data_IF_933884535775
#
_entry.id   IF_933884535775
#
_cell.length_a   1.000
_cell.length_b   1.000
_cell.length_c   1.000
_cell.angle_alpha   90.00
_cell.angle_beta   90.00
_cell.angle_gamma   90.00
#
_symmetry.space_group_name_H-M   'P 1'
#
loop_
_entity.id
_entity.type
_entity.pdbx_description
1 polymer ?
#
# COMPACT_ATOMS: atom_id res chain seq x y z
N UNK A 1 -5.64 -45.14 -11.97
CA UNK A 1 -4.38 -44.55 -11.82
C UNK A 1 -3.65 -42.73 -12.11
N UNK A 2 -3.80 -42.62 -10.89
CA UNK A 2 -3.25 -41.48 -10.57
C UNK A 2 -1.88 -41.04 -11.06
N UNK A 3 -1.74 -40.42 -11.79
CA UNK A 3 -0.10 -39.93 -12.08
C UNK A 3 0.26 -39.02 -11.00
N UNK A 4 0.91 -39.57 -9.62
CA UNK A 4 2.04 -38.90 -9.16
C UNK A 4 2.91 -38.10 -9.53
N UNK A 5 3.04 -36.33 -9.75
CA UNK A 5 3.66 -35.67 -10.29
C UNK A 5 5.43 -35.81 -9.30
N UNK A 6 5.90 -35.95 -10.22
CA UNK A 6 7.48 -36.52 -9.57
C UNK A 6 7.99 -35.19 -8.20
N UNK A 7 8.41 -35.16 -7.42
CA UNK A 7 9.13 -34.14 -6.43
C UNK A 7 9.46 -32.48 -7.36
N UNK A 8 10.46 -33.09 -8.11
CA UNK A 8 10.79 -31.90 -9.30
C UNK A 8 9.49 -31.24 -9.88
N UNK A 9 8.72 -31.70 -10.76
CA UNK A 9 7.38 -31.30 -11.20
C UNK A 9 6.77 -30.27 -10.05
N UNK A 10 6.58 -30.77 -9.13
CA UNK A 10 5.96 -30.19 -7.90
C UNK A 10 6.29 -29.09 -7.34
N UNK A 11 7.70 -29.17 -7.17
CA UNK A 11 8.73 -27.87 -6.71
C UNK A 11 8.54 -26.87 -7.69
N UNK A 12 8.65 -27.08 -9.22
CA UNK A 12 8.71 -26.30 -10.91
C UNK A 12 7.28 -25.40 -10.82
N UNK A 13 5.70 -26.61 -10.39
CA UNK A 13 4.63 -25.90 -9.99
C UNK A 13 4.37 -24.59 -8.71
N UNK A 14 5.30 -24.99 -7.97
CA UNK A 14 5.21 -24.14 -6.48
C UNK A 14 6.08 -23.01 -7.17
N UNK A 15 6.72 -22.70 -7.80
CA UNK A 15 7.89 -21.40 -8.32
C UNK A 15 7.04 -20.70 -8.89
N UNK A 16 6.61 -21.56 -9.82
CA UNK A 16 6.06 -20.66 -11.29
C UNK A 16 4.33 -20.21 -10.58
N UNK A 17 3.82 -20.80 -9.54
CA UNK A 17 2.49 -20.73 -9.11
C UNK A 17 3.14 -19.20 -7.91
N UNK A 18 3.96 -19.46 -7.16
CA UNK A 18 4.29 -18.24 -6.10
C UNK A 18 5.20 -17.41 -6.84
N UNK A 19 5.64 -17.07 -8.19
CA UNK A 19 6.19 -15.92 -9.06
C UNK A 19 4.96 -15.50 -9.41
N UNK A 20 4.13 -15.53 -9.96
CA UNK A 20 2.84 -14.99 -10.16
C UNK A 20 1.82 -14.21 -9.01
N UNK A 21 1.74 -14.98 -7.67
CA UNK A 21 1.53 -14.61 -6.48
C UNK A 21 2.22 -13.02 -6.33
N UNK A 22 3.56 -13.04 -6.45
CA UNK A 22 4.46 -11.72 -5.72
C UNK A 22 4.44 -10.93 -7.33
N UNK A 23 3.94 -11.07 -8.27
CA UNK A 23 3.83 -9.63 -9.17
C UNK A 23 2.81 -9.22 -9.32
N UNK A 24 1.68 -9.99 -8.75
CA UNK A 24 0.51 -9.32 -8.60
C UNK A 24 0.33 -8.69 -7.35
N UNK A 25 0.95 -9.55 -6.01
CA UNK A 25 1.11 -8.64 -4.61
C UNK A 25 1.84 -7.35 -5.14
N UNK A 26 3.11 -7.79 -5.66
CA UNK A 26 3.46 -6.06 -5.66
C UNK A 26 2.76 -4.75 -6.66
N UNK A 27 2.71 -5.79 -7.93
CA UNK A 27 0.79 -4.32 -8.46
C UNK A 27 0.11 -3.80 -7.33
N UNK A 28 -0.26 -4.15 -7.00
CA UNK A 28 -1.34 -4.08 -6.22
C UNK A 28 -0.85 -2.97 -4.78
N UNK A 29 0.24 -3.21 -4.44
CA UNK A 29 1.10 -3.19 -3.29
C UNK A 29 1.32 -1.68 -4.22
N UNK A 30 2.24 -1.51 -5.17
CA UNK A 30 2.57 -0.19 -5.55
C UNK A 30 1.12 0.95 -5.96
N UNK A 31 0.32 0.55 -6.66
CA UNK A 31 -0.95 0.88 -6.54
C UNK A 31 -1.38 1.57 -5.38
N UNK A 32 -1.77 1.01 -4.43
CA UNK A 32 -2.18 1.40 -3.26
C UNK A 32 -1.29 2.74 -2.69
N UNK A 33 0.42 2.17 -3.11
CA UNK A 33 1.61 3.51 -2.59
C UNK A 33 0.96 4.51 -3.21
N UNK A 34 0.67 4.16 -4.55
CA UNK A 34 0.61 5.82 -5.49
C UNK A 34 -0.99 6.19 -5.30
N UNK A 35 -1.70 5.65 -4.65
CA UNK A 35 -2.95 6.33 -4.52
C UNK A 35 -2.96 6.98 -3.13
N UNK A 36 -2.23 6.64 -1.86
CA UNK A 36 -2.18 7.19 -1.03
C UNK A 36 -0.98 8.03 -1.33
N UNK A 37 -0.09 8.40 -1.78
CA UNK A 37 0.83 9.82 -2.31
C UNK A 37 -0.18 10.48 -2.74
N UNK A 38 -0.93 10.68 -3.89
CA UNK A 38 -2.08 10.87 -4.71
C UNK A 38 -2.88 11.80 -3.61
N UNK A 39 -3.37 10.98 -2.52
CA UNK A 39 -4.09 11.54 -1.18
C UNK A 39 -3.34 12.51 -0.26
N UNK A 40 -2.10 11.87 -0.46
CA UNK A 40 -1.62 13.29 0.63
C UNK A 40 -0.92 14.59 0.00
N UNK A 41 -1.27 14.70 -1.47
CA UNK A 41 -1.25 15.56 -2.13
C UNK A 41 -2.13 16.27 -2.25
N UNK A 42 -3.32 15.75 -2.53
CA UNK A 42 -4.74 16.15 -2.22
C UNK A 42 -5.59 17.22 -1.13
N UNK A 43 -4.52 16.50 -0.28
CA UNK A 43 -4.55 17.21 1.25
C UNK A 43 -4.13 18.63 1.73
N UNK A 44 -2.66 18.32 1.17
CA UNK A 44 -1.78 19.27 1.08
C UNK A 44 -2.09 20.64 0.14
N UNK A 45 -2.75 19.97 -0.87
CA UNK A 45 -3.68 21.38 -2.03
C UNK A 45 -4.46 21.93 -1.43
N UNK A 46 -5.41 20.97 -0.75
CA UNK A 46 -6.36 21.57 0.29
C UNK A 46 -6.62 22.61 1.14
N UNK A 47 -5.44 22.18 2.11
CA UNK A 47 -4.82 22.93 3.26
C UNK A 47 -4.00 24.35 2.65
N UNK A 48 -3.89 24.50 1.11
CA UNK A 48 -2.98 25.83 0.57
C UNK A 48 -4.53 26.80 0.16
N UNK A 49 -5.44 25.65 -0.09
CA UNK A 49 -6.46 26.44 -0.61
C UNK A 49 -7.42 27.28 0.49
N UNK A 50 -7.76 26.39 1.75
CA UNK A 50 -7.94 26.73 2.72
C UNK A 50 -7.78 28.16 3.15
N UNK A 51 -6.17 27.88 3.52
CA UNK A 51 -5.52 29.42 3.92
C UNK A 51 -5.35 30.63 2.73
N UNK A 52 -5.14 30.25 1.45
CA UNK A 52 -5.46 31.46 0.38
C UNK A 52 -7.16 31.94 0.72
N UNK A 53 -7.69 31.86 0.42
CA UNK A 53 -9.38 31.65 0.64
C UNK A 53 -9.84 32.53 2.32
N UNK A 54 -8.65 32.67 3.11
CA UNK A 54 -9.01 32.90 4.44
C UNK A 54 -10.25 32.41 5.49
N UNK A 55 -10.30 31.22 4.94
CA UNK A 55 -11.19 30.43 5.98
C UNK A 55 -10.51 29.87 7.24
N UNK A 56 -9.47 30.15 7.06
CA UNK A 56 -8.62 29.67 8.26
C UNK A 56 -7.39 30.68 8.53
N UNK A 57 -7.65 30.94 9.99
CA UNK A 57 -6.72 32.18 10.87
C UNK A 57 -5.19 31.42 11.23
N UNK A 58 -4.55 31.64 10.48
CA UNK A 58 -2.87 31.78 10.66
C UNK A 58 -1.80 31.74 12.04
N UNK A 59 -3.01 32.87 12.56
CA UNK A 59 -2.38 33.01 13.89
C UNK A 59 -1.21 32.46 14.61
N UNK A 60 -1.34 31.77 14.72
CA UNK A 60 -0.85 30.09 15.44
C UNK A 60 -0.83 28.95 14.97
N UNK A 61 0.13 28.01 14.99
CA UNK A 61 0.26 26.41 14.37
C UNK A 61 -1.27 25.74 14.94
N UNK A 62 -1.61 25.82 16.34
CA UNK A 62 -2.42 25.17 16.92
C UNK A 62 -4.00 25.43 16.16
N UNK A 63 -4.05 27.28 16.30
CA UNK A 63 -5.27 27.61 15.75
C UNK A 63 -5.59 26.96 13.97
N UNK A 64 -4.43 27.02 13.43
CA UNK A 64 -4.42 26.66 12.07
C UNK A 64 -4.84 25.35 12.03
N UNK A 65 -3.81 24.04 12.72
CA UNK A 65 -4.97 22.70 12.96
C UNK A 65 -6.33 22.32 13.39
N UNK A 66 -6.74 23.27 14.34
CA UNK A 66 -8.05 23.03 14.48
C UNK A 66 -8.93 23.74 14.05
N UNK A 67 -9.07 25.01 12.88
CA UNK A 67 -9.61 25.45 11.73
C UNK A 67 -9.24 24.59 10.97
N UNK A 68 -8.59 23.66 10.55
CA UNK A 68 -8.33 23.34 9.08
C UNK A 68 -9.63 21.79 9.25
N UNK A 69 -9.47 21.09 10.38
CA UNK A 69 -9.55 19.90 10.85
C UNK A 69 -11.01 19.50 10.03
N UNK A 70 -12.01 20.23 10.76
CA UNK A 70 -13.37 19.87 9.81
C UNK A 70 -13.37 20.40 8.81
N UNK A 71 -12.56 20.78 7.37
CA UNK A 71 -12.70 20.71 6.14
C UNK A 71 -11.65 19.35 5.74
N UNK A 72 -10.90 18.98 6.62
CA UNK A 72 -10.16 17.41 5.92
C UNK A 72 -9.85 16.46 6.81
N UNK A 73 -11.33 16.45 7.45
CA UNK A 73 -11.39 15.23 8.79
C UNK A 73 -11.83 14.17 7.43
N UNK A 74 -12.25 14.14 6.82
CA UNK A 74 -12.61 12.81 5.94
C UNK A 74 -11.88 12.75 4.82
N UNK A 75 -10.71 13.16 4.42
CA UNK A 75 -9.37 13.23 3.47
C UNK A 75 -8.29 12.33 4.90
N UNK A 76 -8.25 13.23 5.96
CA UNK A 76 -7.28 12.34 7.09
C UNK A 76 -7.95 11.02 7.25
N UNK A 77 -9.39 10.44 7.47
CA UNK A 77 -9.93 9.47 7.70
C UNK A 77 -9.43 8.54 6.27
N UNK A 78 -9.86 9.09 5.44
CA UNK A 78 -9.46 7.89 4.19
C UNK A 78 -7.77 7.97 3.61
N UNK A 79 -6.84 9.04 4.49
CA UNK A 79 -5.44 8.99 4.22
C UNK A 79 -5.08 7.74 5.21
N UNK A 80 -6.14 7.62 6.68
CA UNK A 80 -5.63 6.40 7.87
C UNK A 80 -5.71 5.02 6.79
N UNK A 81 -6.81 5.06 6.65
CA UNK A 81 -7.12 3.83 5.95
C UNK A 81 -6.74 2.87 4.82
N UNK A 82 -5.90 4.14 4.16
CA UNK A 82 -5.02 3.39 2.65
C UNK A 82 -4.00 3.57 3.56
N UNK A 83 -3.37 4.11 4.59
CA UNK A 83 -2.10 3.80 5.24
C UNK A 83 -1.96 2.45 5.87
N UNK A 84 -3.33 2.24 6.61
CA UNK A 84 -3.38 0.33 7.04
C UNK A 84 -3.39 -0.16 6.03
N UNK A 85 -4.21 -0.14 4.79
CA UNK A 85 -4.12 -0.89 3.42
C UNK A 85 -2.91 -1.22 3.00
N UNK A 86 -2.09 -0.04 2.43
CA UNK A 86 -0.56 -0.01 2.51
C UNK A 86 0.10 -0.89 3.11
N UNK A 87 0.02 -0.71 4.31
CA UNK A 87 1.04 -1.62 5.62
C UNK A 87 0.57 -3.38 5.36
N UNK A 88 -0.68 -3.35 5.22
CA UNK A 88 -1.36 -4.76 4.74
C UNK A 88 -0.83 -5.53 3.53
N UNK A 89 -0.78 -5.01 2.75
CA UNK A 89 -0.13 -5.07 1.03
C UNK A 89 0.88 -5.42 1.20
N UNK A 90 2.21 -4.32 1.96
CA UNK A 90 3.05 -4.55 2.25
C UNK A 90 3.63 -6.29 2.71
N UNK A 91 3.61 -6.17 3.88
CA UNK A 91 3.83 -7.73 4.83
C UNK A 91 3.30 -8.42 4.03
N UNK A 92 2.12 -8.60 2.99
CA UNK A 92 1.79 -9.77 1.98
C UNK A 92 3.12 -9.95 1.10
N UNK A 93 2.90 -8.48 0.32
CA UNK A 93 4.82 -8.86 -0.98
C UNK A 93 5.79 -9.61 -0.18
N UNK A 94 6.08 -8.65 1.18
CA UNK A 94 7.32 -9.58 1.35
C UNK A 94 7.21 -10.64 1.85
N UNK A 95 6.48 -10.99 2.79
CA UNK A 95 5.78 -12.75 2.63
C UNK A 95 6.11 -13.51 1.48
N UNK A 96 5.62 -12.99 0.56
CA UNK A 96 5.11 -13.63 -0.76
C UNK A 96 7.02 -14.00 -1.29
N UNK A 97 7.67 -12.79 -1.59
CA UNK A 97 8.84 -12.97 -1.92
C UNK A 97 9.90 -13.39 -0.70
N UNK A 98 9.77 -13.96 -0.13
CA UNK A 98 10.59 -14.28 0.81
C UNK A 98 10.45 -15.94 0.48
N UNK A 99 8.93 -16.40 0.22
CA UNK A 99 8.57 -17.84 0.28
C UNK A 99 8.75 -18.59 -0.80
N UNK A 100 8.45 -16.94 -1.91
CA UNK A 100 9.64 -17.32 -3.11
C UNK A 100 11.10 -17.61 -3.24
N UNK A 101 12.07 -16.64 -2.52
CA UNK A 101 13.16 -17.12 -2.26
C UNK A 101 13.84 -18.62 -1.99
N UNK A 102 13.02 -18.85 -0.55
CA UNK A 102 12.88 -20.29 -0.05
C UNK A 102 12.56 -21.37 -1.24
N UNK A 103 11.60 -21.15 -1.76
CA UNK A 103 11.38 -22.41 -2.62
C UNK A 103 12.71 -22.33 -3.83
N UNK A 104 12.92 -20.67 -4.34
CA UNK A 104 14.52 -21.28 -5.23
C UNK A 104 15.73 -21.90 -4.31
N UNK A 105 15.82 -21.32 -3.40
CA UNK A 105 16.87 -22.59 -2.47
C UNK A 105 16.80 -23.82 -2.38
N UNK A 106 15.57 -24.22 -2.54
CA UNK A 106 15.13 -25.68 -2.18
C UNK A 106 15.23 -26.30 -3.80
N UNK A 107 15.07 -25.46 -4.75
CA UNK A 107 15.17 -26.16 -6.34
C UNK A 107 16.90 -25.79 -6.35
N UNK A 108 17.77 -25.15 -6.01
CA UNK A 108 19.58 -25.34 -6.06
C UNK A 108 19.86 -26.42 -5.25
#
# INVERSE_FOLDING_TARGET
MQATSSPAEILANKLYTIADKVRKAETVYYVAVHELNTLKLDIEMREVDLFKSGKVDGKNELTRKVSILPETEMLLRKKLDLEAKVHRLKSDYWHLKAVQENYRHIAN
#
